data_IF_732461119709
#
_entry.id   IF_732461119709
#
_cell.length_a   1.000
_cell.length_b   1.000
_cell.length_c   1.000
_cell.angle_alpha   90.00
_cell.angle_beta   90.00
_cell.angle_gamma   90.00
#
_symmetry.space_group_name_H-M   'P 1'
#
loop_
_entity.id
_entity.type
_entity.pdbx_description
1 polymer ?
#
# COMPACT_ATOMS: atom_id res chain seq x y z
N UNK A 1 11.98 35.87 -70.13
CA UNK A 1 12.48 35.97 -69.45
C UNK A 1 13.07 34.80 -68.83
N UNK A 2 13.38 33.53 -69.00
CA UNK A 2 13.88 32.53 -67.75
C UNK A 2 14.96 32.36 -67.05
N UNK A 3 14.88 32.33 -65.79
CA UNK A 3 16.26 32.13 -65.08
C UNK A 3 16.94 31.00 -65.26
N UNK A 4 18.08 31.10 -65.87
CA UNK A 4 19.14 29.99 -65.53
C UNK A 4 19.69 29.79 -64.30
N UNK A 5 18.92 28.45 -63.36
CA UNK A 5 19.65 28.40 -62.38
C UNK A 5 21.10 28.19 -62.22
N UNK A 6 22.17 28.42 -61.63
CA UNK A 6 23.50 28.01 -61.92
C UNK A 6 23.58 26.97 -61.21
N UNK A 7 23.78 25.54 -62.34
CA UNK A 7 24.49 24.82 -61.71
C UNK A 7 25.38 24.48 -60.78
N UNK A 8 25.40 24.49 -59.36
CA UNK A 8 25.78 24.15 -58.25
C UNK A 8 26.91 23.29 -58.02
N UNK A 9 26.52 22.07 -59.14
CA UNK A 9 27.47 20.94 -59.46
C UNK A 9 28.87 20.91 -60.47
N UNK A 10 28.42 22.40 -61.01
CA UNK A 10 29.68 22.16 -61.73
C UNK A 10 31.30 22.73 -61.32
N UNK A 11 30.80 23.15 -59.95
CA UNK A 11 32.01 23.37 -59.01
C UNK A 11 32.72 22.54 -58.52
N UNK A 12 33.94 21.71 -58.80
CA UNK A 12 34.82 20.88 -57.87
C UNK A 12 34.76 21.20 -56.45
N UNK A 13 34.53 22.24 -55.81
CA UNK A 13 34.45 22.21 -54.56
C UNK A 13 33.14 22.06 -53.67
N UNK A 14 31.98 22.68 -54.38
CA UNK A 14 31.14 21.99 -53.84
C UNK A 14 30.72 20.03 -54.23
N UNK A 15 31.58 19.75 -55.25
CA UNK A 15 31.80 18.33 -55.79
C UNK A 15 32.33 17.38 -54.11
N UNK A 16 33.52 18.72 -53.54
CA UNK A 16 34.41 17.86 -53.04
C UNK A 16 33.71 17.82 -51.16
N UNK A 17 33.16 18.83 -50.88
CA UNK A 17 32.27 19.03 -49.78
C UNK A 17 30.87 18.73 -49.44
N UNK A 18 30.22 17.67 -50.62
CA UNK A 18 29.17 17.55 -50.23
C UNK A 18 29.49 15.69 -50.30
N UNK A 19 30.42 15.52 -51.21
CA UNK A 19 31.27 14.05 -51.51
C UNK A 19 31.95 13.87 -49.69
N UNK A 20 32.57 14.96 -49.02
CA UNK A 20 33.34 14.59 -47.99
C UNK A 20 31.95 14.96 -46.76
N UNK A 21 31.07 15.60 -46.55
CA UNK A 21 29.89 15.52 -45.74
C UNK A 21 29.39 13.92 -46.31
N UNK A 22 29.52 13.48 -46.91
CA UNK A 22 28.40 11.78 -47.08
C UNK A 22 29.24 11.17 -46.84
N UNK A 23 30.77 10.95 -46.93
CA UNK A 23 31.18 10.11 -46.30
C UNK A 23 31.63 10.16 -44.91
N UNK A 24 31.69 11.43 -43.98
CA UNK A 24 31.70 11.56 -42.80
C UNK A 24 30.54 10.81 -42.33
N UNK A 25 29.03 11.02 -42.69
CA UNK A 25 28.08 10.93 -42.17
C UNK A 25 27.71 8.97 -41.98
N UNK A 26 28.16 8.37 -43.65
CA UNK A 26 28.52 7.31 -43.63
C UNK A 26 29.21 6.47 -42.36
N UNK A 27 29.98 7.42 -42.67
CA UNK A 27 31.41 6.69 -41.64
C UNK A 27 31.01 6.86 -39.96
N UNK A 28 30.06 7.78 -40.37
CA UNK A 28 29.82 8.27 -38.77
C UNK A 28 28.68 7.05 -37.63
N UNK A 29 27.73 6.47 -39.17
CA UNK A 29 26.56 5.83 -39.55
C UNK A 29 27.04 4.62 -39.03
N UNK A 30 28.22 4.05 -39.80
CA UNK A 30 28.78 2.73 -39.79
C UNK A 30 29.35 2.72 -38.60
N UNK A 31 30.18 3.48 -37.64
CA UNK A 31 30.59 3.52 -36.66
C UNK A 31 29.63 2.98 -35.64
N UNK A 32 28.46 3.72 -35.36
CA UNK A 32 27.50 3.74 -34.67
C UNK A 32 26.58 2.23 -34.50
N UNK A 33 26.38 2.08 -36.01
CA UNK A 33 25.59 1.35 -36.07
C UNK A 33 25.64 -0.24 -36.19
N UNK A 34 27.26 -0.41 -36.45
CA UNK A 34 27.93 -1.54 -36.41
C UNK A 34 28.96 -1.99 -36.00
N UNK A 35 29.91 -0.79 -36.13
CA UNK A 35 31.46 -0.88 -34.99
C UNK A 35 31.32 -0.78 -33.37
N UNK A 36 30.54 -0.39 -33.01
CA UNK A 36 30.39 -0.16 -31.59
C UNK A 36 29.74 -1.21 -30.75
N UNK A 37 27.98 -2.07 -31.83
CA UNK A 37 27.37 -2.79 -31.06
C UNK A 37 28.29 -3.87 -31.12
N UNK A 38 29.43 -4.40 -32.19
CA UNK A 38 29.85 -5.66 -32.47
C UNK A 38 31.18 -5.63 -31.71
N UNK A 39 32.32 -4.65 -31.03
CA UNK A 39 32.79 -4.78 -29.97
C UNK A 39 32.65 -4.40 -28.82
N UNK A 40 31.13 -4.08 -28.46
CA UNK A 40 30.91 -4.03 -26.59
C UNK A 40 29.18 -4.66 -26.92
N UNK A 41 29.30 -5.68 -26.23
CA UNK A 41 28.35 -6.39 -25.87
C UNK A 41 26.87 -5.87 -25.24
N UNK A 42 27.73 -4.74 -24.30
CA UNK A 42 27.02 -3.72 -23.53
C UNK A 42 26.33 -2.64 -24.40
N UNK A 43 26.67 -2.28 -24.99
CA UNK A 43 25.26 -1.26 -26.28
C UNK A 43 24.10 -2.14 -26.51
N UNK A 44 23.88 -3.33 -26.35
CA UNK A 44 22.72 -4.32 -26.76
C UNK A 44 22.24 -4.37 -25.63
N UNK A 45 22.79 -4.23 -24.27
CA UNK A 45 22.38 -4.60 -22.76
C UNK A 45 21.32 -3.30 -22.46
N UNK A 46 20.39 -2.77 -22.80
CA UNK A 46 19.18 -2.42 -21.71
C UNK A 46 19.27 -0.75 -21.83
N UNK A 47 20.52 -0.04 -21.37
CA UNK A 47 21.10 1.17 -21.10
C UNK A 47 20.60 2.48 -22.10
N UNK A 48 21.14 2.86 -22.65
CA UNK A 48 21.80 3.77 -23.72
C UNK A 48 20.72 3.78 -25.18
N UNK A 49 20.48 2.93 -25.48
CA UNK A 49 20.06 2.59 -26.91
C UNK A 49 18.23 2.84 -26.25
N UNK A 50 17.58 2.36 -25.36
CA UNK A 50 16.27 2.65 -24.98
C UNK A 50 16.46 3.47 -24.25
N UNK A 51 17.47 4.86 -23.60
CA UNK A 51 17.37 6.33 -23.53
C UNK A 51 17.68 7.51 -24.83
N UNK A 52 17.52 7.23 -25.65
CA UNK A 52 17.64 7.34 -27.16
C UNK A 52 16.63 7.19 -27.44
N UNK A 53 16.00 5.90 -28.09
CA UNK A 53 14.72 5.51 -28.63
C UNK A 53 13.61 6.11 -27.47
N UNK A 54 13.33 6.15 -26.02
CA UNK A 54 12.56 7.01 -25.41
C UNK A 54 12.67 8.39 -25.68
N UNK A 55 13.59 9.11 -26.02
CA UNK A 55 13.36 10.47 -26.27
C UNK A 55 13.13 11.00 -27.72
N UNK A 56 13.28 9.98 -28.65
CA UNK A 56 13.21 10.31 -29.95
C UNK A 56 11.16 9.93 -30.06
N UNK A 57 10.31 9.59 -28.84
CA UNK A 57 8.91 8.91 -29.12
C UNK A 57 8.89 7.60 -29.31
N UNK A 58 10.17 6.73 -29.51
CA UNK A 58 9.98 5.27 -30.38
C UNK A 58 9.72 4.31 -29.22
N UNK A 59 8.69 3.38 -28.94
CA UNK A 59 8.52 2.86 -28.12
C UNK A 59 10.23 1.82 -28.22
N UNK A 60 10.49 1.02 -27.08
CA UNK A 60 11.86 0.70 -26.71
C UNK A 60 11.56 -1.17 -26.94
N UNK A 61 10.48 -1.36 -26.92
CA UNK A 61 10.09 -3.13 -27.82
C UNK A 61 9.14 -2.94 -27.92
N UNK A 62 9.31 -4.04 -29.55
CA UNK A 62 8.24 -4.14 -30.30
C UNK A 62 8.31 -5.49 -30.00
N UNK A 63 8.82 -6.36 -29.20
CA UNK A 63 8.79 -8.04 -29.17
C UNK A 63 8.25 -8.43 -27.89
N UNK A 64 7.43 -8.91 -27.29
CA UNK A 64 7.72 -9.07 -26.19
C UNK A 64 6.99 -8.82 -24.87
N UNK A 65 6.05 -8.08 -24.47
CA UNK A 65 6.03 -7.71 -22.81
C UNK A 65 6.69 -8.01 -21.72
N UNK A 66 7.92 -8.06 -21.40
CA UNK A 66 9.29 -8.22 -20.73
C UNK A 66 7.87 -8.53 -19.06
N UNK A 67 7.05 -9.64 -18.77
CA UNK A 67 6.54 -10.12 -17.62
C UNK A 67 7.06 -9.12 -16.27
N UNK A 68 6.23 -8.12 -16.09
CA UNK A 68 6.26 -7.72 -15.10
C UNK A 68 6.65 -7.89 -13.66
N UNK A 69 7.97 -8.27 -12.91
CA UNK A 69 8.03 -9.21 -12.00
C UNK A 69 7.09 -8.43 -10.85
N UNK A 70 5.97 -9.23 -11.12
CA UNK A 70 4.94 -8.77 -9.86
C UNK A 70 5.38 -9.11 -8.57
N UNK A 71 5.70 -7.47 -8.09
CA UNK A 71 6.11 -6.93 -6.40
C UNK A 71 5.24 -8.56 -5.69
N UNK A 72 6.11 -8.71 -4.45
CA UNK A 72 5.22 -9.89 -3.61
C UNK A 72 3.77 -8.48 -3.19
N UNK A 73 2.71 -10.22 -2.83
CA UNK A 73 1.60 -9.41 -2.63
C UNK A 73 1.02 -8.37 -1.81
N UNK A 74 0.07 -7.60 -2.30
CA UNK A 74 -0.19 -6.34 -1.82
C UNK A 74 -1.59 -6.87 -1.66
N UNK A 75 -2.77 -6.11 -0.92
CA UNK A 75 -4.05 -5.63 -0.75
C UNK A 75 -4.62 -5.86 -2.56
N UNK A 76 -5.73 -6.58 -3.06
CA UNK A 76 -6.29 -6.69 -4.18
C UNK A 76 -8.26 -6.41 -3.73
N UNK A 77 -8.22 -5.87 -2.42
CA UNK A 77 -9.51 -5.44 -1.95
C UNK A 77 -9.49 -3.86 -1.95
N UNK A 78 -10.43 -3.48 -3.02
CA UNK A 78 -10.50 -2.05 -3.47
C UNK A 78 -11.93 -1.93 -2.14
N UNK A 79 -11.48 -1.01 -1.71
CA UNK A 79 -12.36 0.22 -0.45
C UNK A 79 -13.05 0.76 -1.12
N UNK A 80 -14.62 0.42 -1.15
CA UNK A 80 -15.96 0.72 -1.58
C UNK A 80 -16.60 1.61 -0.77
N UNK A 81 -17.44 2.33 -0.97
CA UNK A 81 -17.79 3.36 -0.28
C UNK A 81 -19.13 2.39 0.45
N UNK A 82 -20.04 1.89 -0.64
CA UNK A 82 -20.57 0.43 -0.06
C UNK A 82 -20.44 -0.13 1.26
N UNK A 83 -19.23 -0.37 1.08
CA UNK A 83 -18.80 -1.10 2.67
C UNK A 83 -18.65 -0.80 3.65
N UNK A 84 -19.24 0.85 3.43
CA UNK A 84 -19.10 1.39 5.20
C UNK A 84 -21.14 1.87 5.30
N UNK A 85 -22.03 0.97 4.45
CA UNK A 85 -23.01 0.86 4.56
C UNK A 85 -23.85 0.79 5.76
N UNK A 86 -24.83 1.12 6.44
CA UNK A 86 -25.34 0.55 7.77
C UNK A 86 -25.85 -0.70 6.89
N UNK A 87 -26.09 -1.80 7.80
CA UNK A 87 -25.67 -2.68 7.47
C UNK A 87 -27.32 -3.60 7.84
N UNK A 88 -27.88 -4.19 7.11
CA UNK A 88 -29.20 -4.36 7.51
C UNK A 88 -29.49 -5.38 8.75
N UNK A 89 -30.38 -5.00 9.85
CA UNK A 89 -30.84 -5.88 11.17
C UNK A 89 -30.77 -7.37 10.51
N UNK A 90 -31.21 -7.97 9.38
CA UNK A 90 -30.64 -9.44 9.04
C UNK A 90 -29.43 -10.09 9.67
N UNK A 91 -28.39 -8.95 8.68
CA UNK A 91 -27.05 -9.43 8.43
C UNK A 91 -26.92 -9.06 10.22
N UNK A 92 -26.75 -8.58 10.54
CA UNK A 92 -26.76 -8.30 12.15
C UNK A 92 -26.46 -9.60 12.94
N UNK A 93 -27.99 -10.13 12.75
CA UNK A 93 -28.22 -11.58 13.36
C UNK A 93 -27.65 -12.52 12.52
N UNK A 94 -27.22 -12.90 11.23
CA UNK A 94 -26.78 -13.74 10.81
C UNK A 94 -24.85 -13.81 11.50
N UNK A 95 -24.50 -12.62 11.34
CA UNK A 95 -23.04 -12.21 11.32
C UNK A 95 -23.01 -12.73 12.97
N UNK A 96 -23.91 -12.57 14.13
CA UNK A 96 -23.87 -12.79 15.04
C UNK A 96 -23.72 -14.61 15.20
N UNK A 97 -24.05 -15.17 14.48
CA UNK A 97 -24.53 -16.80 14.44
C UNK A 97 -23.09 -17.45 14.23
N UNK A 98 -22.73 -16.09 13.17
CA UNK A 98 -21.37 -16.91 12.66
C UNK A 98 -20.44 -16.36 13.27
N UNK A 99 -20.17 -15.41 14.12
CA UNK A 99 -19.24 -14.80 14.86
C UNK A 99 -18.74 -15.73 16.22
N UNK A 100 -19.85 -16.55 16.76
CA UNK A 100 -19.79 -17.97 17.60
C UNK A 100 -18.77 -18.71 17.23
N UNK A 101 -17.93 -19.06 16.43
CA UNK A 101 -16.94 -19.26 16.14
C UNK A 101 -15.48 -18.63 16.27
N UNK A 102 -15.71 -17.40 15.92
CA UNK A 102 -14.65 -16.59 16.28
C UNK A 102 -14.99 -16.06 18.04
N UNK A 103 -15.51 -16.17 18.84
CA UNK A 103 -15.40 -16.14 20.54
C UNK A 103 -14.66 -16.49 21.20
N UNK A 104 -14.07 -17.66 20.72
CA UNK A 104 -13.06 -18.19 21.22
C UNK A 104 -11.73 -17.34 21.69
N UNK A 105 -11.35 -16.68 20.59
CA UNK A 105 -10.12 -15.73 20.39
C UNK A 105 -10.44 -14.40 20.33
N UNK A 106 -11.23 -13.83 20.12
CA UNK A 106 -11.84 -12.59 20.11
C UNK A 106 -12.47 -11.85 21.34
N UNK A 107 -13.18 -12.92 21.82
CA UNK A 107 -14.64 -12.86 23.08
C UNK A 107 -15.95 -12.96 22.46
N UNK A 108 -16.88 -13.08 23.47
CA UNK A 108 -18.26 -13.24 23.10
C UNK A 108 -19.26 -12.22 22.64
N UNK A 109 -18.32 -10.57 22.95
CA UNK A 109 -18.61 -9.65 23.00
C UNK A 109 -17.47 -9.07 21.43
N UNK A 110 -16.60 -9.53 21.07
CA UNK A 110 -15.87 -9.19 20.32
C UNK A 110 -14.60 -7.99 21.21
N UNK A 111 -14.31 -8.55 22.25
CA UNK A 111 -13.60 -7.43 22.87
C UNK A 111 -13.08 -9.42 23.91
N UNK A 112 -11.78 -8.87 23.53
CA UNK A 112 -10.88 -10.28 23.68
C UNK A 112 -9.85 -10.25 25.27
N UNK A 113 -10.12 -11.12 25.68
CA UNK A 113 -9.27 -11.20 27.02
C UNK A 113 -8.06 -11.76 26.36
N UNK A 114 -7.38 -11.76 25.30
CA UNK A 114 -6.38 -12.64 24.91
C UNK A 114 -5.62 -11.50 24.02
N UNK A 115 -4.28 -11.95 23.36
CA UNK A 115 -3.82 -10.73 22.47
C UNK A 115 -4.52 -10.93 20.78
N UNK A 116 -5.60 -11.50 21.05
CA UNK A 116 -6.51 -11.40 19.53
C UNK A 116 -7.39 -10.15 19.62
N UNK A 117 -7.00 -9.32 18.40
CA UNK A 117 -7.78 -7.82 18.14
C UNK A 117 -8.79 -7.92 18.83
N UNK A 118 -9.53 -6.66 19.27
CA UNK A 118 -11.06 -6.48 19.38
C UNK A 118 -11.25 -6.15 18.16
N UNK A 119 -12.79 -6.87 17.88
CA UNK A 119 -13.61 -6.61 16.69
C UNK A 119 -14.83 -5.57 17.18
N UNK A 120 -15.13 -5.12 18.05
CA UNK A 120 -16.23 -4.50 18.64
C UNK A 120 -16.49 -3.46 18.33
N UNK A 121 -17.52 -2.77 17.76
CA UNK A 121 -17.48 -0.98 16.88
C UNK A 121 -16.53 -0.69 15.79
N UNK A 122 -15.57 -2.05 15.57
CA UNK A 122 -14.79 -1.71 14.32
C UNK A 122 -15.74 -1.28 12.82
N UNK A 123 -14.74 -0.94 11.91
CA UNK A 123 -15.26 -0.21 10.72
C UNK A 123 -15.51 -1.40 9.80
N UNK A 124 -16.82 -1.52 8.96
CA UNK A 124 -17.44 -2.80 8.59
C UNK A 124 -16.46 -2.84 7.50
N UNK A 125 -15.80 -1.59 6.41
CA UNK A 125 -15.27 -1.74 5.59
C UNK A 125 -13.71 -2.69 6.43
N UNK A 126 -13.21 -2.24 7.38
CA UNK A 126 -11.85 -2.55 7.83
C UNK A 126 -11.89 -4.20 8.12
N UNK A 127 -13.40 -4.55 8.50
CA UNK A 127 -13.45 -6.00 8.77
C UNK A 127 -13.72 -6.78 7.47
N UNK A 128 -13.97 -6.17 6.61
CA UNK A 128 -14.22 -6.97 5.25
C UNK A 128 -13.03 -6.86 4.70
N UNK A 129 -12.36 -5.95 4.67
CA UNK A 129 -10.95 -5.25 4.07
C UNK A 129 -10.35 -6.58 4.67
N UNK A 130 -9.78 -7.08 6.07
CA UNK A 130 -8.99 -7.42 6.81
C UNK A 130 -9.51 -8.68 6.42
N UNK A 131 -10.52 -9.66 6.49
CA UNK A 131 -11.04 -10.92 6.14
C UNK A 131 -10.91 -11.80 4.84
N UNK A 132 -10.94 -10.65 3.86
CA UNK A 132 -10.84 -10.39 2.78
C UNK A 132 -9.56 -10.76 2.04
N UNK A 133 -8.45 -10.33 2.89
CA UNK A 133 -7.21 -10.22 2.74
C UNK A 133 -6.86 -11.31 3.63
N UNK A 134 -7.50 -12.14 4.38
CA UNK A 134 -6.87 -13.39 5.04
C UNK A 134 -7.00 -14.64 4.13
N UNK A 135 -8.53 -14.55 3.37
CA UNK A 135 -9.25 -15.13 2.74
C UNK A 135 -8.36 -15.68 1.70
N UNK A 136 -7.22 -14.53 0.61
CA UNK A 136 -6.89 -14.54 -0.57
C UNK A 136 -5.48 -14.62 0.03
N UNK A 137 -4.78 -14.51 1.22
CA UNK A 137 -3.28 -14.78 1.17
C UNK A 137 -2.67 -13.63 1.26
N UNK A 138 -3.15 -12.33 1.03
CA UNK A 138 -2.51 -10.93 0.98
C UNK A 138 -2.43 -10.25 1.98
N UNK A 139 -3.22 -10.92 3.44
CA UNK A 139 -2.51 -10.91 4.91
C UNK A 139 -2.28 -12.30 5.18
N UNK A 140 -1.17 -12.71 5.77
CA UNK A 140 -0.61 -13.87 6.37
C UNK A 140 -1.00 -13.73 8.17
N UNK A 141 -1.42 -15.21 8.03
CA UNK A 141 -1.48 -16.05 9.48
C UNK A 141 -2.31 -16.88 9.59
N UNK A 142 -1.10 -17.88 10.38
CA UNK A 142 -1.79 -19.39 10.51
C UNK A 142 -3.16 -19.82 11.12
N UNK A 143 -3.35 -18.84 11.46
CA UNK A 143 -4.94 -19.26 12.15
C UNK A 143 -5.94 -18.37 11.42
N UNK A 144 -6.06 -17.02 11.27
CA UNK A 144 -6.72 -16.40 10.46
C UNK A 144 -7.38 -16.34 9.24
N UNK A 145 -6.31 -17.42 8.33
CA UNK A 145 -6.45 -17.52 7.27
C UNK A 145 -7.04 -18.73 7.39
N UNK A 146 -6.67 -19.93 7.47
CA UNK A 146 -7.65 -20.92 7.74
C UNK A 146 -8.96 -21.04 8.16
N UNK A 147 -9.46 -19.83 8.87
CA UNK A 147 -10.91 -19.41 9.34
C UNK A 147 -11.41 -18.97 7.70
N UNK A 148 -10.30 -17.95 7.49
CA UNK A 148 -11.12 -16.72 6.34
C UNK A 148 -11.46 -17.39 5.27
N UNK A 149 -10.63 -18.74 4.76
CA UNK A 149 -10.82 -19.74 3.63
C UNK A 149 -11.83 -20.14 3.36
N UNK A 150 -12.93 -20.80 4.61
CA UNK A 150 -13.97 -21.00 4.80
C UNK A 150 -15.52 -19.92 4.37
N UNK A 151 -14.94 -18.31 4.29
CA UNK A 151 -16.38 -17.58 4.16
C UNK A 151 -16.75 -16.98 2.71
N UNK A 152 -17.77 -17.14 2.65
CA UNK A 152 -18.11 -16.50 1.62
C UNK A 152 -17.97 -15.24 2.12
N UNK A 153 -18.14 -14.34 0.46
CA UNK A 153 -18.77 -13.15 0.62
C UNK A 153 -19.34 -12.23 1.44
N UNK A 154 -20.60 -13.12 1.63
CA UNK A 154 -21.92 -12.73 2.33
C UNK A 154 -21.88 -12.81 3.96
N UNK A 155 -20.96 -13.81 4.13
CA UNK A 155 -20.45 -14.35 5.82
C UNK A 155 -19.59 -13.03 6.29
N UNK A 156 -18.56 -12.55 5.15
CA UNK A 156 -17.59 -11.65 5.38
C UNK A 156 -18.64 -10.26 5.61
N UNK A 157 -19.83 -10.01 5.22
CA UNK A 157 -20.52 -9.04 5.18
C UNK A 157 -21.22 -9.11 6.52
N UNK A 158 -21.58 -10.17 6.36
CA UNK A 158 -22.23 -10.55 8.32
C UNK A 158 -21.96 -9.93 9.02
N UNK A 159 -20.43 -10.72 9.29
CA UNK A 159 -19.27 -10.16 10.06
C UNK A 159 -19.12 -9.01 10.59
N UNK A 160 -19.04 -8.66 9.62
CA UNK A 160 -18.58 -7.26 9.25
C UNK A 160 -19.35 -6.24 10.23
N UNK A 161 -20.89 -6.53 9.58
CA UNK A 161 -22.15 -5.65 10.10
C UNK A 161 -22.46 -6.27 11.46
N UNK A 162 -22.53 -6.97 11.99
CA UNK A 162 -22.46 -7.77 13.45
C UNK A 162 -21.20 -7.20 14.73
N UNK A 163 -19.93 -6.89 14.32
CA UNK A 163 -19.18 -6.60 14.53
C UNK A 163 -19.06 -5.21 15.26
N UNK A 164 -19.20 -4.43 13.93
CA UNK A 164 -19.77 -2.72 13.47
C UNK A 164 -20.82 -2.52 14.54
N UNK A 165 -22.18 -3.35 14.77
CA UNK A 165 -22.93 -3.22 16.03
C UNK A 165 -22.68 -2.61 17.18
N UNK A 166 -21.72 -3.97 17.11
CA UNK A 166 -21.10 -3.87 18.95
C UNK A 166 -20.70 -2.80 19.48
N UNK A 167 -20.62 -2.13 20.72
CA UNK A 167 -20.11 -1.31 21.56
C UNK A 167 -18.60 -1.21 21.05
N UNK A 168 -17.67 -0.34 20.94
CA UNK A 168 -16.68 -0.24 20.83
C UNK A 168 -16.20 -0.37 22.59
N UNK A 169 -14.97 -0.95 22.75
CA UNK A 169 -14.30 -1.02 24.05
C UNK A 169 -14.32 0.66 24.45
N UNK A 170 -14.71 0.34 26.32
CA UNK A 170 -14.41 1.57 26.97
C UNK A 170 -12.72 2.01 27.15
N UNK A 171 -12.09 3.06 26.85
CA UNK A 171 -11.04 3.36 26.96
C UNK A 171 -10.67 4.68 27.51
N UNK A 172 -9.86 4.89 28.19
CA UNK A 172 -9.36 6.53 28.70
C UNK A 172 -9.69 7.39 28.12
N UNK A 173 -10.77 8.34 28.54
CA UNK A 173 -10.77 9.75 27.94
C UNK A 173 -9.76 10.32 27.28
N UNK A 174 -9.12 10.73 26.01
CA UNK A 174 -7.91 10.62 25.77
C UNK A 174 -8.80 12.34 25.56
N UNK A 175 -7.67 13.10 26.06
CA UNK A 175 -7.76 14.57 25.93
C UNK A 175 -6.70 14.74 24.91
N UNK A 176 -6.34 15.52 23.97
CA UNK A 176 -5.20 15.73 22.45
C UNK A 176 -4.64 17.02 23.00
N UNK A 177 -3.76 16.99 24.32
CA UNK A 177 -3.11 17.76 24.86
C UNK A 177 -1.63 17.23 24.91
N UNK A 178 -0.39 18.18 25.29
CA UNK A 178 1.06 18.03 25.59
C UNK A 178 1.09 16.38 26.08
N UNK A 179 0.59 15.79 26.51
CA UNK A 179 0.71 14.71 27.43
C UNK A 179 0.89 13.10 26.38
N UNK A 180 0.05 13.70 25.70
CA UNK A 180 -0.21 12.66 24.16
C UNK A 180 1.53 12.33 23.56
N UNK A 181 1.48 10.96 23.17
CA UNK A 181 2.67 10.80 22.65
C UNK A 181 2.89 11.57 21.51
N UNK A 182 4.32 11.95 21.26
CA UNK A 182 4.49 13.04 19.75
C UNK A 182 4.38 12.05 18.50
N UNK A 183 4.50 11.37 18.61
CA UNK A 183 4.04 10.39 17.00
C UNK A 183 2.46 10.03 17.09
N UNK A 184 1.44 10.30 18.23
CA UNK A 184 0.14 9.68 18.23
C UNK A 184 -0.17 11.41 17.20
N UNK A 185 0.23 12.65 18.09
CA UNK A 185 -0.28 14.01 18.48
C UNK A 185 -0.03 14.60 17.10
N UNK A 186 1.51 14.72 16.33
CA UNK A 186 1.95 15.57 15.63
C UNK A 186 3.02 14.55 14.32
N UNK A 187 3.14 13.56 15.38
CA UNK A 187 4.28 12.60 14.11
C UNK A 187 5.32 12.90 14.19
N UNK A 188 6.13 12.61 13.37
CA UNK A 188 7.73 12.99 13.49
C UNK A 188 7.52 13.45 11.39
N UNK A 189 7.90 14.45 11.45
CA UNK A 189 7.58 14.99 10.04
C UNK A 189 9.11 14.67 9.32
N UNK A 190 10.20 15.34 10.23
CA UNK A 190 11.32 15.08 9.44
C UNK A 190 11.81 13.60 9.48
N UNK A 191 11.15 12.52 9.37
CA UNK A 191 11.32 11.02 9.56
C UNK A 191 10.00 10.67 8.54
N UNK A 192 9.22 11.66 7.91
CA UNK A 192 8.17 11.08 7.58
C UNK A 192 7.50 9.74 7.93
N UNK A 193 6.88 10.61 9.52
CA UNK A 193 6.61 10.23 10.22
C UNK A 193 4.87 10.56 10.26
N UNK A 194 3.94 10.44 9.84
CA UNK A 194 2.85 11.34 9.97
C UNK A 194 2.13 11.10 11.68
N UNK A 195 1.38 11.99 11.80
CA UNK A 195 0.30 12.22 13.12
C UNK A 195 -0.55 10.59 13.02
N UNK A 196 -0.24 9.60 14.15
CA UNK A 196 -1.44 9.04 13.90
C UNK A 196 -3.00 9.15 14.21
N UNK A 197 -3.12 9.90 14.81
CA UNK A 197 -4.96 10.48 14.83
C UNK A 197 -4.95 11.36 13.65
N UNK A 198 -4.36 11.65 12.91
CA UNK A 198 -4.57 12.20 11.37
C UNK A 198 -5.50 11.27 10.48
N UNK A 199 -5.23 9.76 10.69
CA UNK A 199 -5.94 8.74 9.97
C UNK A 199 -6.68 8.02 10.71
N UNK A 200 -6.29 7.68 12.30
CA UNK A 200 -6.50 6.30 13.13
C UNK A 200 -7.71 7.05 14.33
N UNK A 201 -7.59 8.27 14.55
CA UNK A 201 -8.58 9.69 15.33
C UNK A 201 -10.09 8.82 15.02
N UNK A 202 -10.45 9.49 16.47
CA UNK A 202 -12.55 8.95 16.06
C UNK A 202 -13.01 9.56 15.58
N UNK A 203 -13.12 11.51 15.11
CA UNK A 203 -13.47 12.07 14.16
C UNK A 203 -12.90 12.41 13.21
N UNK A 204 -11.53 12.53 12.79
CA UNK A 204 -10.84 12.27 11.49
C UNK A 204 -10.45 11.67 10.81
N UNK A 205 -11.21 10.36 11.03
CA UNK A 205 -10.90 8.94 10.70
C UNK A 205 -10.37 8.73 8.89
N UNK A 206 -9.60 8.29 8.43
CA UNK A 206 -9.50 7.92 7.04
C UNK A 206 -10.28 6.89 6.80
N UNK A 207 -10.94 6.89 5.71
CA UNK A 207 -11.70 5.49 5.20
C UNK A 207 -11.03 4.24 4.44
N UNK A 208 -11.08 3.26 5.82
CA UNK A 208 -10.44 1.51 6.15
C UNK A 208 -9.22 2.07 6.83
N UNK A 209 -8.83 3.18 7.44
CA UNK A 209 -8.19 2.92 8.68
C UNK A 209 -8.79 2.55 9.89
N UNK A 210 -8.24 1.41 10.58
CA UNK A 210 -9.10 0.73 11.82
C UNK A 210 -9.14 1.38 12.77
N UNK A 211 -9.84 1.60 13.70
CA UNK A 211 -9.66 1.83 14.94
C UNK A 211 -8.82 1.19 15.98
N UNK A 212 -8.15 1.91 16.64
CA UNK A 212 -7.26 1.38 17.67
C UNK A 212 -7.30 1.60 18.86
N UNK A 213 -8.25 2.33 19.33
CA UNK A 213 -8.13 2.48 20.54
C UNK A 213 -9.19 1.63 21.52
N UNK A 214 -8.36 0.91 23.16
CA UNK A 214 -9.26 -0.44 23.04
C UNK A 214 -8.67 -1.87 22.80
N UNK A 215 -7.33 -2.06 21.52
CA UNK A 215 -7.17 -2.92 20.94
C UNK A 215 -5.52 -3.31 22.10
N UNK A 216 -5.52 -4.71 21.97
CA UNK A 216 -4.29 -5.40 22.87
C UNK A 216 -2.94 -4.98 22.45
N UNK A 217 -1.92 -4.37 23.52
CA UNK A 217 -0.83 -4.15 23.32
C UNK A 217 0.19 -4.90 22.15
N UNK A 218 -0.29 -5.94 22.98
CA UNK A 218 0.80 -6.46 22.09
C UNK A 218 0.41 -7.12 20.95
N UNK A 219 -0.91 -7.04 20.02
CA UNK A 219 -1.37 -6.91 19.04
C UNK A 219 -0.96 -5.83 18.36
N UNK A 220 -0.63 -4.42 18.82
CA UNK A 220 -0.68 -3.56 18.19
C UNK A 220 1.40 -3.16 17.62
N UNK A 221 1.88 -3.70 18.57
CA UNK A 221 3.21 -4.33 18.54
C UNK A 221 3.47 -5.30 17.26
N UNK A 222 3.01 -5.94 17.56
CA UNK A 222 3.07 -6.81 16.32
C UNK A 222 2.89 -6.58 15.04
N UNK A 223 1.46 -6.13 14.86
CA UNK A 223 1.31 -5.43 13.94
C UNK A 223 2.21 -4.48 12.87
N UNK A 224 2.70 -3.36 13.90
CA UNK A 224 3.54 -2.46 13.37
C UNK A 224 5.22 -2.81 13.30
N UNK A 225 5.68 -3.56 14.07
CA UNK A 225 7.10 -4.80 13.76
C UNK A 225 6.25 -5.23 12.37
N UNK A 226 5.23 -5.82 12.14
CA UNK A 226 5.01 -6.66 10.59
C UNK A 226 5.24 -5.25 9.66
N UNK A 227 3.97 -4.41 9.83
CA UNK A 227 4.61 -3.11 8.44
C UNK A 227 5.87 -2.49 8.78
N UNK A 228 6.49 -2.44 9.42
CA UNK A 228 7.87 -2.10 9.67
C UNK A 228 9.06 -3.41 8.81
N UNK A 229 9.04 -4.34 9.37
CA UNK A 229 9.56 -5.54 8.41
C UNK A 229 9.03 -5.63 6.91
N UNK A 230 8.09 -5.23 6.54
CA UNK A 230 7.52 -5.71 5.34
C UNK A 230 6.77 -7.36 5.05
N UNK A 231 6.46 -8.11 6.66
CA UNK A 231 5.82 -9.25 6.62
C UNK A 231 4.60 -8.92 6.35
N UNK A 232 3.63 -8.06 6.91
CA UNK A 232 2.70 -7.72 6.41
C UNK A 232 2.36 -5.91 5.24
N UNK A 233 1.74 -6.82 4.59
CA UNK A 233 1.70 -5.79 2.86
C UNK A 233 0.07 -5.22 2.47
N UNK A 234 -0.74 -5.69 3.31
CA UNK A 234 -1.62 -5.71 2.56
C UNK A 234 -2.42 -3.85 3.27
N UNK A 235 -1.83 -3.18 3.17
CA UNK A 235 -1.79 -1.62 3.30
C UNK A 235 -2.02 -1.13 2.30
N UNK A 236 -2.72 -0.50 1.41
CA UNK A 236 -3.22 -0.06 0.54
C UNK A 236 -1.63 1.55 0.14
N UNK A 237 -1.55 1.31 -0.84
CA UNK A 237 -0.43 2.40 -1.08
C UNK A 237 1.26 2.40 -0.36
N UNK A 238 1.05 1.03 0.30
CA UNK A 238 1.73 0.89 1.89
C UNK A 238 1.86 2.25 2.59
N UNK A 239 1.20 2.40 2.44
CA UNK A 239 0.49 3.93 3.89
C UNK A 239 1.28 3.41 5.01
N UNK A 240 1.13 1.96 5.89
CA UNK A 240 1.27 1.59 7.01
C UNK A 240 2.69 1.37 6.96
N UNK A 241 3.03 0.59 6.46
CA UNK A 241 4.73 0.60 5.67
C UNK A 241 5.63 2.00 5.72
N UNK A 242 5.00 2.52 5.28
CA UNK A 242 6.06 3.84 5.32
C UNK A 242 5.79 4.81 6.47
N UNK A 243 4.52 4.49 7.10
CA UNK A 243 4.61 5.10 8.56
C UNK A 243 5.66 4.15 9.63
N UNK A 244 5.34 2.45 9.71
CA UNK A 244 6.23 2.06 10.50
C UNK A 244 7.94 1.73 10.16
N UNK A 245 8.19 1.87 8.88
CA UNK A 245 9.67 1.68 8.33
C UNK A 245 10.56 2.63 9.29
N UNK A 246 10.51 3.87 9.91
CA UNK A 246 11.28 4.89 10.44
C UNK A 246 10.49 4.63 11.86
N UNK A 247 10.03 3.50 12.63
CA UNK A 247 9.68 4.25 13.65
C UNK A 247 10.82 2.74 14.81
N UNK A 248 11.28 3.05 15.46
CA UNK A 248 11.83 2.61 16.73
C UNK A 248 11.07 1.77 17.65
N UNK A 249 11.66 0.82 18.29
CA UNK A 249 11.24 -0.07 19.38
C UNK A 249 10.37 0.54 20.53
N UNK A 250 11.48 1.67 20.85
CA UNK A 250 11.03 2.16 22.11
C UNK A 250 9.27 3.09 21.61
N UNK A 251 9.10 3.61 20.36
CA UNK A 251 8.25 4.00 19.42
C UNK A 251 7.00 3.61 19.48
N UNK A 252 7.25 2.54 19.08
CA UNK A 252 6.34 1.33 18.81
C UNK A 252 5.78 1.11 19.71
N UNK A 253 6.12 0.49 20.87
CA UNK A 253 5.77 0.50 22.33
C UNK A 253 5.05 1.40 23.18
N UNK A 254 5.97 2.69 22.93
CA UNK A 254 4.86 3.53 23.54
C UNK A 254 3.36 3.91 22.84
N UNK A 255 3.06 4.06 21.43
CA UNK A 255 1.92 4.33 20.41
C UNK A 255 0.84 3.00 21.13
N UNK A 256 1.54 1.09 21.09
CA UNK A 256 0.57 0.60 21.23
C UNK A 256 0.19 0.59 22.88
N UNK A 257 1.42 0.78 23.87
CA UNK A 257 0.76 0.94 25.03
C UNK A 257 -0.43 2.34 24.97
N UNK A 258 -0.24 3.48 24.36
CA UNK A 258 -1.13 4.47 24.29
C UNK A 258 -2.56 3.86 23.93
N UNK A 259 -2.68 3.49 22.64
CA UNK A 259 -3.84 3.01 22.00
C UNK A 259 -4.65 1.67 22.69
N UNK A 260 -3.69 0.80 23.61
CA UNK A 260 -4.04 -0.38 24.35
C UNK A 260 -4.99 0.08 26.04
N UNK A 261 -4.84 1.58 25.97
CA UNK A 261 -5.32 1.99 27.50
C UNK A 261 -6.58 1.58 27.58
N UNK A 262 -7.26 1.17 28.59
CA UNK A 262 -8.64 1.13 29.04
C UNK A 262 -9.26 1.91 29.87
N UNK A 263 -10.48 2.30 30.31
CA UNK A 263 -11.06 2.86 31.05
C UNK A 263 -10.49 2.14 32.52
N UNK A 264 -10.88 3.72 33.46
CA UNK A 264 -10.81 3.15 34.65
C UNK A 264 -11.55 2.70 35.95
N UNK A 265 -11.48 1.60 36.19
CA UNK A 265 -12.88 0.88 37.10
C UNK A 265 -13.46 2.10 38.09
N UNK A 266 -13.54 3.18 38.02
CA UNK A 266 -14.19 4.11 38.34
C UNK A 266 -15.42 4.78 37.80
N UNK A 267 -15.16 4.75 36.41
CA UNK A 267 -15.92 5.55 35.44
C UNK A 267 -17.26 4.82 35.00
N UNK A 268 -17.95 3.88 36.07
CA UNK A 268 -19.10 2.29 35.75
C UNK A 268 -20.40 3.09 35.08
N UNK A 269 -20.12 4.38 36.10
CA UNK A 269 -21.78 5.23 35.65
C UNK A 269 -22.28 5.42 34.19
#
# INVERSE_FOLDING_TARGET
MSPQRPHAWSNPWVRWSVGGLVALTVLSVLAGFVLLPAVKSDFTAQGLWDSICRTAGLPSSWGGASAVKTGPATTEVVLARSMAAAPPAASVGRGGTLALNCTMCHGARGLSASDAPNLAGQYPEVIVKQLMDYRSGHRRSAVMEALARGLSEQDIADLAAYYAYLPKARTAPTTYDESLPALVRVGAPLRNIAPCISCHGGIDQKFGAPWLEGMPAHYLVQQLQAFRSGARRNDGEAQMRNVARAMTDQEIAEVAAFYARKASAGEEK
#
